data_IF_404380970983
#
_entry.id   IF_404380970983
#
_cell.length_a   1.000
_cell.length_b   1.000
_cell.length_c   1.000
_cell.angle_alpha   90.00
_cell.angle_beta   90.00
_cell.angle_gamma   90.00
#
_symmetry.space_group_name_H-M   'P 1'
#
loop_
_entity.id
_entity.type
_entity.pdbx_description
1 polymer ?
#
# COMPACT_ATOMS: atom_id res chain seq x y z
N UNK A 1 17.81 -18.88 1.44
CA UNK A 1 18.30 -17.78 0.80
C UNK A 1 19.75 -17.91 0.04
N UNK A 2 19.81 -17.09 -0.88
CA UNK A 2 21.45 -17.01 -1.54
C UNK A 2 22.35 -16.72 -0.89
N UNK A 3 22.13 -16.00 -0.11
CA UNK A 3 22.98 -15.34 0.85
C UNK A 3 23.69 -16.30 2.48
N UNK A 4 22.56 -17.04 2.43
CA UNK A 4 22.62 -18.13 3.28
C UNK A 4 23.68 -18.85 2.72
N UNK A 5 23.76 -19.55 1.66
CA UNK A 5 24.45 -20.54 1.26
C UNK A 5 25.87 -19.76 0.15
N UNK A 6 26.09 -18.67 0.25
CA UNK A 6 27.52 -17.97 -0.10
C UNK A 6 28.11 -16.92 1.38
N UNK A 7 27.05 -16.43 2.09
CA UNK A 7 27.60 -15.76 3.07
C UNK A 7 27.13 -16.64 4.95
N UNK A 8 27.82 -17.98 4.89
CA UNK A 8 27.60 -18.44 6.18
C UNK A 8 27.32 -17.81 7.22
N UNK A 9 27.32 -17.65 8.05
CA UNK A 9 26.75 -17.14 9.75
C UNK A 9 28.55 -17.67 10.59
N UNK A 10 28.91 -18.25 10.31
CA UNK A 10 30.42 -18.56 10.64
C UNK A 10 31.75 -17.87 9.79
N UNK A 11 31.34 -17.62 8.48
CA UNK A 11 32.23 -16.95 7.59
C UNK A 11 32.96 -15.61 8.25
N UNK A 12 34.13 -15.83 7.91
CA UNK A 12 34.72 -14.28 8.06
C UNK A 12 34.18 -13.24 6.93
N UNK A 13 33.71 -13.68 5.82
CA UNK A 13 32.79 -12.61 5.02
C UNK A 13 31.83 -11.87 5.35
N UNK A 14 30.96 -12.84 6.01
CA UNK A 14 29.56 -12.33 6.86
C UNK A 14 30.04 -11.64 7.91
N UNK A 15 31.14 -10.99 8.98
CA UNK A 15 31.11 -10.71 9.71
C UNK A 15 32.25 -8.92 8.94
N UNK A 16 32.24 -9.06 7.91
CA UNK A 16 32.75 -7.60 7.38
C UNK A 16 31.91 -7.28 6.77
N UNK A 17 30.62 -7.65 6.11
CA UNK A 17 29.85 -7.30 5.44
C UNK A 17 28.68 -7.04 6.90
N UNK A 18 28.80 -7.36 7.99
CA UNK A 18 27.52 -7.41 8.97
C UNK A 18 27.81 -5.77 9.49
N UNK A 19 29.39 -5.79 9.74
CA UNK A 19 29.80 -4.55 9.82
C UNK A 19 29.31 -3.26 9.33
N UNK A 20 29.48 -3.53 7.85
CA UNK A 20 28.63 -2.46 7.45
C UNK A 20 27.47 -2.08 6.93
N UNK A 21 26.64 -2.75 7.48
CA UNK A 21 25.23 -3.28 7.57
C UNK A 21 24.55 -2.56 8.74
N UNK A 22 25.68 -2.03 10.03
CA UNK A 22 25.42 -1.57 11.11
C UNK A 22 25.57 0.05 10.53
N UNK A 23 26.00 0.67 9.56
CA UNK A 23 25.76 2.02 9.62
C UNK A 23 24.04 2.07 9.08
N UNK A 24 23.91 1.27 8.87
CA UNK A 24 22.54 1.17 7.65
C UNK A 24 21.32 0.51 8.76
N UNK A 25 21.84 1.09 10.12
CA UNK A 25 20.27 0.75 11.41
C UNK A 25 19.30 1.83 11.43
N UNK A 26 19.36 3.10 10.85
CA UNK A 26 18.22 4.14 10.46
C UNK A 26 17.66 3.52 9.72
N UNK A 27 17.40 2.55 9.03
CA UNK A 27 16.64 1.54 7.92
C UNK A 27 15.47 0.83 8.65
N UNK A 28 15.87 0.71 10.02
CA UNK A 28 14.39 0.03 10.72
C UNK A 28 14.03 1.27 11.73
N UNK A 29 14.16 2.75 11.03
CA UNK A 29 13.41 3.38 11.60
C UNK A 29 12.46 3.59 10.05
N UNK A 30 12.62 3.14 8.68
CA UNK A 30 11.81 3.64 8.07
C UNK A 30 10.80 2.67 8.08
N UNK A 31 9.88 3.04 7.98
CA UNK A 31 8.19 2.10 7.58
C UNK A 31 7.18 2.77 6.64
N UNK A 32 7.85 1.82 5.30
CA UNK A 32 7.59 1.87 4.38
C UNK A 32 5.84 1.69 3.76
N UNK A 33 5.31 0.77 4.82
CA UNK A 33 3.78 0.53 4.89
C UNK A 33 2.98 2.35 5.20
N UNK A 34 3.44 2.95 6.06
CA UNK A 34 2.92 4.33 6.08
C UNK A 34 2.94 5.15 4.55
N UNK A 35 4.18 5.27 3.95
CA UNK A 35 4.25 5.58 2.98
C UNK A 35 3.91 5.47 1.67
N UNK A 36 3.50 4.29 1.36
CA UNK A 36 2.79 3.62 0.02
C UNK A 36 1.15 4.26 0.67
N UNK A 37 0.52 3.70 1.63
CA UNK A 37 -0.72 4.18 1.50
C UNK A 37 -1.02 5.79 1.80
N UNK A 38 -0.01 6.33 1.41
CA UNK A 38 -0.05 7.85 1.06
C UNK A 38 0.29 8.08 0.13
N UNK A 39 1.03 7.59 -1.24
CA UNK A 39 1.51 7.73 -2.40
C UNK A 39 0.24 7.11 -3.00
N UNK A 40 -0.66 6.01 -2.56
CA UNK A 40 -2.09 5.40 -3.18
C UNK A 40 -2.95 6.62 -3.23
N UNK A 41 -3.33 6.99 -2.18
CA UNK A 41 -3.95 8.39 -2.34
C UNK A 41 -3.71 9.55 -3.25
N UNK A 42 -2.50 10.11 -3.14
CA UNK A 42 -1.83 11.23 -3.78
C UNK A 42 -1.48 10.81 -5.56
N UNK A 43 -0.85 9.52 -5.95
CA UNK A 43 -0.97 9.25 -7.33
C UNK A 43 -2.97 9.14 -7.73
N UNK A 44 -3.57 8.67 -7.25
CA UNK A 44 -5.00 8.49 -7.48
C UNK A 44 -5.86 9.84 -8.09
N UNK A 45 -5.52 10.51 -7.02
CA UNK A 45 -5.57 12.04 -7.16
C UNK A 45 -4.95 12.79 -8.48
N UNK A 46 -3.87 12.38 -8.63
CA UNK A 46 -2.98 13.14 -9.76
C UNK A 46 -3.85 11.98 -11.23
N UNK A 47 -3.79 11.02 -10.84
CA UNK A 47 -4.39 10.27 -12.21
C UNK A 47 -5.58 10.95 -12.27
N UNK A 48 -6.56 10.91 -11.40
CA UNK A 48 -8.15 11.16 -11.89
C UNK A 48 -8.18 13.01 -12.54
N UNK A 49 -6.96 13.79 -12.00
CA UNK A 49 -7.12 14.84 -12.87
C UNK A 49 -6.58 15.10 -13.97
N UNK A 50 -5.12 14.19 -14.33
CA UNK A 50 -4.63 14.32 -15.97
C UNK A 50 -5.82 13.53 -16.93
N UNK A 51 -6.64 12.37 -15.81
CA UNK A 51 -7.16 12.24 -16.86
C UNK A 51 -8.78 13.32 -17.43
N UNK A 52 -9.22 13.74 -16.44
CA UNK A 52 -10.22 14.83 -16.73
C UNK A 52 -9.44 15.57 -17.59
N UNK A 53 -8.63 16.15 -17.27
CA UNK A 53 -7.53 16.84 -18.37
C UNK A 53 -8.11 16.60 -20.25
N UNK A 54 -7.00 15.28 -20.00
CA UNK A 54 -7.22 14.88 -21.38
C UNK A 54 -6.62 13.54 -21.07
N UNK A 55 -8.10 12.71 -21.64
CA UNK A 55 -7.59 10.94 -21.40
C UNK A 55 -6.59 10.41 -21.81
N UNK A 56 -6.11 11.15 -22.74
CA UNK A 56 -5.01 10.26 -23.65
C UNK A 56 -3.73 10.78 -22.85
N UNK A 57 -3.37 11.91 -22.35
CA UNK A 57 -2.17 12.06 -21.22
C UNK A 57 -2.53 11.35 -19.98
N UNK A 58 -3.53 10.24 -19.61
CA UNK A 58 -3.08 9.05 -18.76
C UNK A 58 -1.74 8.00 -18.98
N UNK A 59 -1.94 7.81 -20.12
CA UNK A 59 0.00 7.03 -19.92
C UNK A 59 1.13 7.98 -20.23
N UNK A 60 0.65 9.26 -20.34
CA UNK A 60 2.17 10.02 -20.40
C UNK A 60 2.57 10.05 -19.07
N UNK A 61 3.86 9.80 -19.13
CA UNK A 61 5.01 9.55 -18.14
C UNK A 61 5.64 10.36 -18.00
N UNK A 62 6.03 11.79 -18.49
CA UNK A 62 6.96 12.42 -18.76
C UNK A 62 6.55 13.94 -17.91
N UNK A 63 4.94 14.27 -18.46
CA UNK A 63 4.42 15.19 -18.15
C UNK A 63 3.75 15.47 -16.93
N UNK A 64 4.26 16.22 -16.06
CA UNK A 64 3.82 16.49 -14.30
C UNK A 64 4.48 15.36 -13.45
N UNK A 65 5.38 14.59 -13.76
CA UNK A 65 5.46 13.62 -13.05
C UNK A 65 6.72 14.34 -12.08
N UNK A 66 7.35 15.55 -12.29
CA UNK A 66 8.09 16.24 -11.25
C UNK A 66 7.36 16.93 -10.22
N UNK A 67 6.25 17.58 -10.55
CA UNK A 67 5.52 17.83 -9.47
C UNK A 67 4.37 17.18 -8.97
N UNK A 68 4.39 15.43 -9.40
CA UNK A 68 3.74 14.84 -8.34
C UNK A 68 4.24 14.27 -7.47
N UNK A 69 6.12 13.78 -8.38
CA UNK A 69 7.28 13.19 -7.09
C UNK A 69 7.57 14.27 -6.14
N UNK A 70 7.07 15.80 -6.56
CA UNK A 70 7.71 16.73 -5.29
C UNK A 70 6.24 17.04 -4.59
N UNK A 71 5.12 16.63 -4.77
CA UNK A 71 3.98 16.28 -3.85
C UNK A 71 4.10 15.14 -2.64
N UNK A 72 4.65 14.35 -3.43
CA UNK A 72 5.03 13.02 -2.79
C UNK A 72 6.03 13.13 -1.81
N UNK A 73 7.24 13.59 -2.25
CA UNK A 73 8.09 13.50 -1.28
C UNK A 73 7.95 14.61 -0.26
N UNK A 74 7.13 15.50 -0.54
CA UNK A 74 7.29 16.54 0.66
C UNK A 74 5.83 16.07 1.62
N UNK A 75 4.74 15.81 1.18
CA UNK A 75 3.93 14.91 1.82
C UNK A 75 4.71 13.66 2.80
N UNK A 76 5.52 12.99 2.12
CA UNK A 76 6.01 11.90 2.82
C UNK A 76 6.86 12.37 4.13
N UNK A 77 7.82 13.37 3.56
CA UNK A 77 8.38 14.23 4.71
C UNK A 77 7.61 14.83 6.02
N UNK A 78 6.93 15.25 5.60
CA UNK A 78 5.62 15.74 6.66
C UNK A 78 5.14 14.76 7.76
N UNK A 79 4.65 13.68 6.97
CA UNK A 79 3.95 12.68 7.77
C UNK A 79 5.00 11.87 8.45
N UNK A 80 5.95 11.78 7.73
CA UNK A 80 7.14 10.38 8.31
C UNK A 80 7.06 11.20 9.82
N UNK A 81 7.28 12.02 10.27
CA UNK A 81 7.08 12.48 11.46
C UNK A 81 6.09 12.50 12.47
N UNK A 82 5.21 11.69 11.75
CA UNK A 82 3.76 11.48 12.58
C UNK A 82 3.64 9.84 13.35
N UNK A 83 3.65 9.72 14.49
CA UNK A 83 3.86 8.28 15.04
C UNK A 83 2.41 7.24 14.19
N UNK A 84 1.74 8.11 14.12
CA UNK A 84 -0.04 7.14 14.28
C UNK A 84 -0.54 7.49 13.19
N UNK A 85 -0.06 7.45 11.90
CA UNK A 85 -0.45 7.90 10.95
C UNK A 85 -1.71 6.46 10.10
N UNK A 86 -1.08 5.73 10.08
CA UNK A 86 -1.73 4.01 9.66
C UNK A 86 -3.23 3.80 11.02
N UNK A 87 -3.82 3.93 11.28
CA UNK A 87 -5.38 3.41 12.54
C UNK A 87 -5.88 2.41 11.67
N UNK A 88 -5.93 1.03 12.21
CA UNK A 88 -6.97 -0.04 12.67
C UNK A 88 -8.25 0.16 12.35
N UNK A 89 -9.19 0.05 11.76
CA UNK A 89 -10.75 0.46 11.70
C UNK A 89 -11.08 -0.25 13.24
N UNK A 90 -11.44 -0.29 14.00
CA UNK A 90 -12.29 -0.76 15.15
C UNK A 90 -13.70 -0.09 15.67
N UNK A 91 -14.12 0.97 14.87
CA UNK A 91 -15.09 1.66 15.46
C UNK A 91 -15.26 2.69 14.02
N UNK A 92 -16.90 3.00 14.23
CA UNK A 92 -17.48 3.75 13.12
C UNK A 92 -16.37 5.35 12.79
N UNK A 93 -16.01 5.67 14.23
CA UNK A 93 -15.19 6.78 14.32
C UNK A 93 -13.72 6.80 13.34
N UNK A 94 -13.25 5.58 13.54
CA UNK A 94 -12.03 5.13 12.88
C UNK A 94 -12.16 5.14 11.19
N UNK A 95 -13.32 4.73 11.15
CA UNK A 95 -13.31 4.52 9.79
C UNK A 95 -14.34 5.67 8.74
N UNK A 96 -14.53 6.65 9.66
CA UNK A 96 -14.97 8.02 9.28
C UNK A 96 -13.16 8.79 8.75
N UNK A 97 -12.72 8.78 10.22
CA UNK A 97 -11.11 9.56 10.32
C UNK A 97 -10.61 9.08 8.79
N UNK A 98 -10.69 7.41 8.67
CA UNK A 98 -9.74 6.54 7.77
C UNK A 98 -10.18 7.04 6.41
N UNK A 99 -11.87 7.40 5.78
CA UNK A 99 -12.14 7.70 4.93
C UNK A 99 -11.76 8.98 4.49
N UNK A 100 -12.08 10.20 5.57
CA UNK A 100 -11.79 11.75 5.68
C UNK A 100 -10.20 11.89 4.99
N UNK A 101 -9.23 10.96 5.86
CA UNK A 101 -8.08 11.26 5.22
C UNK A 101 -7.43 10.66 3.94
N UNK A 102 -8.12 9.89 3.46
CA UNK A 102 -8.11 9.15 2.02
C UNK A 102 -8.64 10.43 1.07
N UNK A 103 -9.53 11.05 1.39
CA UNK A 103 -10.19 12.47 0.86
C UNK A 103 -8.58 13.10 0.30
N UNK A 104 -8.36 13.38 1.97
CA UNK A 104 -7.16 14.60 1.99
C UNK A 104 -6.09 14.70 1.06
N UNK A 105 -5.66 13.14 1.10
CA UNK A 105 -4.84 12.53 0.59
C UNK A 105 -4.71 12.45 -1.25
N UNK A 106 -6.14 12.29 -1.37
CA UNK A 106 -6.30 12.16 -3.13
C UNK A 106 -6.05 13.69 -3.34
N UNK A 107 -6.88 14.70 -2.65
CA UNK A 107 -6.82 16.03 -2.88
C UNK A 107 -5.73 16.50 -2.86
N UNK A 108 -4.42 16.64 -2.06
CA UNK A 108 -3.14 16.65 -1.93
C UNK A 108 -2.76 16.35 -3.27
N UNK A 109 -2.89 15.29 -4.23
CA UNK A 109 -2.67 14.97 -5.17
C UNK A 109 -2.95 15.66 -6.66
N UNK A 110 -3.99 16.49 -6.56
CA UNK A 110 -4.57 17.15 -7.33
C UNK A 110 -4.04 18.54 -7.55
N UNK A 111 -3.32 19.00 -6.12
CA UNK A 111 -2.80 20.12 -6.36
C UNK A 111 -1.92 20.69 -7.41
N UNK A 112 -1.23 19.98 -8.25
CA UNK A 112 -0.72 20.47 -9.60
C UNK A 112 -1.61 21.07 -10.38
N UNK A 113 -2.74 20.24 -10.72
CA UNK A 113 -3.73 20.33 -11.71
C UNK A 113 -4.77 21.53 -11.18
N UNK A 114 -5.21 21.86 -10.37
CA UNK A 114 -5.76 23.16 -9.94
C UNK A 114 -7.16 22.14 -9.25
N UNK A 115 -8.34 22.91 -8.43
CA UNK A 115 -9.35 22.01 -7.29
C UNK A 115 -10.34 21.78 -8.68
N UNK A 116 -10.79 20.46 -8.62
CA UNK A 116 -11.77 20.90 -9.69
C UNK A 116 -13.20 19.86 -8.84
N UNK A 117 -14.04 20.43 -8.64
CA UNK A 117 -15.28 19.08 -8.29
C UNK A 117 -15.57 17.75 -8.99
N UNK A 118 -15.43 17.94 -10.08
CA UNK A 118 -15.85 16.56 -11.12
C UNK A 118 -14.47 15.88 -10.66
N UNK A 119 -13.16 16.08 -10.56
CA UNK A 119 -12.44 15.41 -9.56
C UNK A 119 -12.55 15.03 -8.20
N UNK A 120 -13.17 15.21 -7.35
CA UNK A 120 -13.76 14.83 -6.18
C UNK A 120 -14.37 13.93 -6.57
N UNK A 121 -15.95 13.92 -7.37
CA UNK A 121 -16.60 13.26 -7.42
C UNK A 121 -16.14 11.94 -8.07
N UNK A 122 -15.21 11.96 -9.05
CA UNK A 122 -14.62 11.05 -9.82
C UNK A 122 -13.46 10.26 -9.07
N UNK A 123 -13.35 10.70 -7.83
CA UNK A 123 -12.18 10.60 -6.98
C UNK A 123 -13.55 9.07 -5.86
N UNK A 124 -14.20 9.33 -5.89
CA UNK A 124 -15.26 8.71 -4.98
C UNK A 124 -14.75 7.16 -4.97
N UNK A 125 -14.61 6.02 -6.03
CA UNK A 125 -14.41 4.67 -6.08
C UNK A 125 -13.19 4.78 -5.10
N UNK A 126 -12.09 5.70 -5.17
CA UNK A 126 -10.75 5.43 -4.46
C UNK A 126 -10.95 5.40 -3.02
N UNK A 127 -11.86 6.59 -2.69
CA UNK A 127 -12.65 6.48 -1.26
C UNK A 127 -13.03 5.37 -0.85
N UNK A 128 -13.83 4.96 -1.14
CA UNK A 128 -14.11 3.57 -1.47
C UNK A 128 -13.01 2.53 -1.40
N UNK A 129 -11.93 2.29 -2.29
CA UNK A 129 -11.13 1.10 -1.99
C UNK A 129 -10.47 1.68 -0.95
N UNK A 130 -9.94 2.93 -0.85
CA UNK A 130 -9.51 3.31 0.53
C UNK A 130 -9.30 2.81 1.78
N UNK A 131 -11.07 2.60 2.21
CA UNK A 131 -11.37 2.54 3.16
C UNK A 131 -11.37 0.97 2.95
N UNK A 132 -11.87 0.25 1.87
CA UNK A 132 -11.94 -0.99 1.98
C UNK A 132 -10.71 -1.80 2.23
N UNK A 133 -9.41 -1.48 2.00
CA UNK A 133 -8.18 -2.01 2.06
C UNK A 133 -7.19 -1.28 3.58
N UNK A 134 -8.39 -0.66 4.31
CA UNK A 134 -7.66 -0.79 5.87
C UNK A 134 -8.99 -1.84 6.73
N UNK A 135 -10.16 -2.09 6.04
CA UNK A 135 -11.18 -3.05 6.76
C UNK A 135 -10.04 -4.41 6.79
N UNK A 136 -9.57 -4.76 5.72
CA UNK A 136 -8.99 -5.69 5.60
C UNK A 136 -7.66 -6.19 6.82
N UNK A 137 -7.36 -5.25 6.99
CA UNK A 137 -6.00 -4.94 8.28
C UNK A 137 -6.77 -4.66 9.92
N UNK A 138 -8.32 -5.10 9.37
CA UNK A 138 -8.88 -4.61 10.92
C UNK A 138 -9.29 -5.84 11.68
N UNK A 139 -9.38 -7.16 10.94
CA UNK A 139 -9.06 -7.95 11.23
C UNK A 139 -8.09 -8.80 11.92
N UNK A 140 -8.26 -9.02 13.38
CA UNK A 140 -7.41 -9.25 14.60
C UNK A 140 -7.28 -10.69 14.18
N UNK A 141 -5.50 -11.25 13.98
CA UNK A 141 -5.22 -12.20 14.21
C UNK A 141 -4.62 -12.15 15.31
N UNK A 142 -5.02 -13.17 16.66
CA UNK A 142 -3.81 -13.61 17.53
C UNK A 142 -2.75 -14.46 17.08
N UNK A 143 -1.50 -13.88 16.87
CA UNK A 143 -0.67 -14.58 16.43
C UNK A 143 0.34 -15.24 17.50
N UNK A 144 0.03 -14.39 18.79
CA UNK A 144 0.95 -15.84 20.21
C UNK A 144 -0.07 -17.16 20.12
N UNK A 145 -1.34 -17.06 20.10
CA UNK A 145 -2.30 -18.19 20.55
C UNK A 145 -2.94 -18.96 19.19
N UNK A 146 -2.48 -18.01 18.11
CA UNK A 146 -2.68 -18.65 16.82
C UNK A 146 -4.34 -18.48 16.32
N UNK A 147 -5.39 -18.36 17.40
CA UNK A 147 -6.67 -17.77 17.48
C UNK A 147 -6.97 -17.06 16.28
N UNK A 148 -8.45 -17.09 15.44
CA UNK A 148 -8.61 -16.47 14.44
C UNK A 148 -10.02 -15.76 15.54
N UNK A 149 -10.25 -14.83 14.95
CA UNK A 149 -11.99 -14.17 15.15
C UNK A 149 -13.25 -14.83 15.11
N UNK A 150 -14.46 -15.19 15.46
CA UNK A 150 -15.46 -15.90 15.31
C UNK A 150 -15.67 -15.60 13.76
N UNK A 151 -15.97 -16.98 13.38
CA UNK A 151 -16.34 -16.93 11.61
C UNK A 151 -17.10 -16.00 11.35
N UNK A 152 -18.19 -15.75 12.03
CA UNK A 152 -19.40 -15.29 11.73
C UNK A 152 -19.01 -13.31 11.71
N UNK A 153 -18.04 -13.30 12.58
CA UNK A 153 -17.53 -11.50 12.61
C UNK A 153 -16.31 -12.09 11.04
N UNK A 154 -15.30 -12.55 11.07
CA UNK A 154 -14.95 -12.87 9.58
C UNK A 154 -15.60 -12.64 8.52
N UNK A 155 -16.32 -13.28 8.22
CA UNK A 155 -17.26 -13.69 7.00
C UNK A 155 -18.17 -11.86 7.04
N UNK A 156 -18.59 -11.08 7.97
CA UNK A 156 -19.26 -10.08 7.94
C UNK A 156 -18.46 -9.24 7.36
N UNK A 157 -17.19 -9.08 7.65
CA UNK A 157 -16.18 -8.00 7.11
C UNK A 157 -15.80 -8.21 5.94
N UNK A 158 -15.60 -9.33 5.34
CA UNK A 158 -15.23 -9.64 4.44
C UNK A 158 -16.34 -9.63 3.18
N UNK A 159 -17.45 -10.03 3.58
CA UNK A 159 -18.56 -9.61 2.84
C UNK A 159 -18.93 -8.09 2.58
N UNK A 160 -18.66 -7.77 3.41
CA UNK A 160 -18.65 -5.94 3.61
C UNK A 160 -17.43 -5.60 2.22
N UNK A 161 -16.04 -5.84 2.63
CA UNK A 161 -14.65 -5.36 1.50
C UNK A 161 -15.33 -5.93 0.11
N UNK A 162 -16.00 -7.31 0.03
CA UNK A 162 -16.80 -7.66 -0.99
C UNK A 162 -17.55 -6.50 -1.69
N UNK A 163 -18.36 -6.90 -1.16
CA UNK A 163 -19.51 -5.57 -1.39
C UNK A 163 -18.57 -3.88 -1.73
N UNK A 164 -18.09 -3.25 -0.84
CA UNK A 164 -17.17 -1.90 -1.42
C UNK A 164 -16.23 -2.20 -2.35
N UNK A 165 -15.73 -3.09 -2.35
CA UNK A 165 -14.96 -3.42 -3.55
C UNK A 165 -15.67 -3.77 -4.93
N UNK A 166 -16.48 -4.18 -5.05
CA UNK A 166 -17.79 -4.36 -6.35
C UNK A 166 -18.18 -3.20 -6.72
N UNK A 167 -18.79 -2.36 -5.96
CA UNK A 167 -19.58 -0.67 -5.94
C UNK A 167 -18.28 -0.02 -6.53
N UNK A 168 -16.94 -0.31 -6.15
CA UNK A 168 -15.74 0.37 -6.77
C UNK A 168 -15.29 0.62 -7.84
N UNK A 169 -15.24 -0.77 -8.05
CA UNK A 169 -14.94 -1.15 -9.67
C UNK A 169 -16.51 -1.05 -10.67
N UNK A 170 -17.70 -1.02 -10.01
CA UNK A 170 -18.34 -0.97 -10.93
C UNK A 170 -18.79 1.01 -11.21
N UNK A 171 -18.50 1.87 -10.22
CA UNK A 171 -18.10 3.10 -10.42
C UNK A 171 -16.58 3.71 -11.53
N UNK A 172 -15.82 2.95 -10.80
CA UNK A 172 -14.72 2.97 -12.00
C UNK A 172 -15.53 2.54 -13.20
N UNK A 173 -15.39 1.81 -14.07
CA UNK A 173 -16.06 1.37 -14.85
C UNK A 173 -17.08 2.45 -15.92
N UNK A 174 -17.83 2.98 -14.57
CA UNK A 174 -18.89 3.49 -15.08
C UNK A 174 -18.54 5.07 -15.67
N UNK A 175 -16.95 5.06 -14.73
CA UNK A 175 -16.49 6.32 -14.81
C UNK A 175 -15.29 6.28 -16.05
N UNK A 176 -15.54 5.13 -16.80
CA UNK A 176 -14.31 4.92 -17.87
C UNK A 176 -12.84 4.99 -17.26
N UNK A 177 -12.98 4.75 -16.03
CA UNK A 177 -11.73 5.03 -15.19
C UNK A 177 -10.92 3.63 -15.01
N UNK A 178 -9.73 3.26 -15.99
CA UNK A 178 -9.16 1.73 -16.11
C UNK A 178 -8.57 1.48 -14.72
N UNK A 179 -7.87 2.32 -13.95
CA UNK A 179 -6.91 1.95 -13.07
C UNK A 179 -7.47 1.71 -11.91
N UNK A 180 -8.82 2.11 -11.88
CA UNK A 180 -9.47 1.44 -10.55
C UNK A 180 -10.05 0.84 -10.77
N UNK A 181 -11.01 0.38 -11.59
CA UNK A 181 -11.58 -0.38 -12.18
C UNK A 181 -10.76 -2.17 -12.03
N UNK A 182 -9.71 -1.89 -12.79
CA UNK A 182 -8.56 -3.12 -12.85
C UNK A 182 -8.01 -3.46 -11.48
N UNK A 183 -7.74 -2.64 -10.74
CA UNK A 183 -7.50 -2.59 -9.48
C UNK A 183 -8.19 -2.92 -8.86
N UNK A 184 -9.70 -2.80 -8.18
CA UNK A 184 -10.66 -3.22 -7.55
C UNK A 184 -10.95 -4.99 -8.09
N UNK A 185 -11.17 -5.10 -9.73
CA UNK A 185 -11.40 -6.20 -9.76
C UNK A 185 -10.03 -7.03 -9.55
N UNK A 186 -8.84 -6.88 -9.41
CA UNK A 186 -7.76 -8.03 -9.06
C UNK A 186 -8.09 -8.11 -7.76
N UNK A 187 -8.29 -6.68 -6.64
CA UNK A 187 -8.61 -7.25 -5.62
C UNK A 187 -9.27 -8.30 -4.91
N UNK A 188 -10.75 -7.74 -5.85
CA UNK A 188 -12.00 -8.88 -5.60
C UNK A 188 -11.55 -10.11 -5.15
N UNK A 189 -10.31 -10.75 -6.10
CA UNK A 189 -10.70 -12.15 -5.48
C UNK A 189 -9.97 -13.12 -4.49
N UNK A 190 -9.12 -12.09 -3.53
CA UNK A 190 -8.68 -12.24 -2.25
C UNK A 190 -9.59 -12.33 -1.14
N UNK A 191 -10.42 -10.91 -0.81
CA UNK A 191 -11.48 -11.85 0.12
C UNK A 191 -12.31 -12.63 -0.67
N UNK A 192 -12.54 -12.99 -1.62
CA UNK A 192 -13.33 -14.38 -2.25
C UNK A 192 -12.77 -15.77 -1.84
N UNK A 193 -11.43 -15.65 -2.08
CA UNK A 193 -10.11 -16.82 -1.94
C UNK A 193 -10.71 -17.05 -0.30
N UNK A 194 -10.09 -16.34 0.06
CA UNK A 194 -10.60 -15.72 1.83
C UNK A 194 -11.99 -16.66 2.41
N UNK A 195 -12.92 -16.33 1.89
CA UNK A 195 -13.68 -16.61 2.28
C UNK A 195 -14.59 -18.00 1.83
N UNK A 196 -13.89 -18.75 1.11
CA UNK A 196 -13.92 -20.01 0.96
C UNK A 196 -13.08 -20.49 1.91
N UNK A 197 -11.70 -20.04 1.78
CA UNK A 197 -10.62 -20.69 2.43
C UNK A 197 -9.91 -19.78 3.43
N UNK A 198 -10.76 -19.91 5.15
CA UNK A 198 -10.35 -19.14 5.94
C UNK A 198 -8.60 -18.80 6.19
N UNK A 199 -8.14 -19.58 6.33
CA UNK A 199 -7.03 -19.60 6.63
C UNK A 199 -5.57 -19.00 5.99
N UNK A 200 -6.43 -18.50 4.68
CA UNK A 200 -5.83 -17.41 3.45
C UNK A 200 -5.49 -15.78 4.13
N UNK A 201 -6.41 -15.65 5.51
CA UNK A 201 -5.87 -14.57 5.52
C UNK A 201 -5.15 -14.25 6.14
N UNK A 202 -4.18 -15.09 6.70
CA UNK A 202 -2.71 -14.96 7.56
C UNK A 202 -1.99 -14.47 6.13
N UNK A 203 -2.42 -15.57 5.25
CA UNK A 203 -1.26 -15.10 3.88
C UNK A 203 -1.49 -13.94 3.25
N UNK A 204 -2.84 -13.30 3.35
CA UNK A 204 -2.93 -12.11 2.91
C UNK A 204 -2.61 -11.18 3.72
N UNK A 205 -2.53 -11.01 4.69
CA UNK A 205 -2.27 -10.30 5.56
C UNK A 205 -0.53 -10.12 5.69
N UNK A 206 0.28 -11.43 6.09
CA UNK A 206 1.24 -11.55 5.91
C UNK A 206 1.80 -11.16 4.16
N UNK A 207 1.41 -10.78 2.99
CA UNK A 207 1.45 -10.87 1.89
C UNK A 207 1.50 -8.58 1.71
N UNK A 208 0.79 -8.47 2.81
CA UNK A 208 0.53 -6.94 2.78
C UNK A 208 0.20 -6.49 1.58
N UNK A 209 -0.53 -7.27 0.91
CA UNK A 209 -1.43 -6.80 -0.60
C UNK A 209 -1.99 -5.34 -0.40
N UNK A 210 -2.62 -4.48 0.23
CA UNK A 210 -2.54 -3.27 0.70
C UNK A 210 -1.86 -2.87 0.53
N UNK A 211 -0.57 -2.99 1.15
CA UNK A 211 -0.12 -1.92 1.85
C UNK A 211 1.51 -1.59 0.79
N UNK A 212 1.64 -2.81 -0.05
CA UNK A 212 2.85 -3.33 -1.27
C UNK A 212 2.06 -3.18 -2.40
N UNK A 213 1.40 -4.35 -2.61
CA UNK A 213 1.04 -4.81 -3.73
C UNK A 213 -0.13 -3.60 -4.74
N UNK A 214 -0.87 -3.08 -3.76
CA UNK A 214 -2.24 -2.18 -4.48
C UNK A 214 -1.09 -0.94 -4.55
N UNK A 215 -0.32 -0.41 -3.52
CA UNK A 215 0.62 0.73 -3.85
C UNK A 215 1.27 0.83 -5.24
N UNK A 216 2.16 -0.34 -5.96
CA UNK A 216 3.33 -0.61 -6.60
C UNK A 216 1.65 -0.65 -7.43
N UNK A 217 0.29 -0.90 -7.66
CA UNK A 217 -0.04 -0.92 -9.04
C UNK A 217 -0.25 0.11 -9.41
N UNK A 218 -0.63 1.32 -8.45
CA UNK A 218 -0.74 2.60 -8.66
C UNK A 218 0.63 3.27 -9.00
N UNK A 219 1.55 3.14 -8.35
CA UNK A 219 3.18 3.39 -9.10
C UNK A 219 3.11 2.78 -10.39
N UNK A 220 3.30 1.92 -10.54
CA UNK A 220 3.45 1.09 -11.97
C UNK A 220 2.79 1.86 -12.96
N UNK A 221 1.38 2.64 -13.14
CA UNK A 221 0.37 3.44 -13.85
C UNK A 221 1.14 4.52 -14.07
N UNK A 222 1.93 5.20 -12.81
CA UNK A 222 2.22 6.77 -13.40
C UNK A 222 3.54 6.86 -13.11
N UNK A 223 4.19 6.29 -12.42
CA UNK A 223 5.87 6.70 -12.13
C UNK A 223 6.53 5.21 -12.35
N UNK A 224 6.15 4.38 -13.57
CA UNK A 224 6.82 2.52 -13.47
C UNK A 224 8.25 2.88 -13.13
N UNK A 225 9.03 4.04 -13.63
CA UNK A 225 10.78 3.96 -13.57
C UNK A 225 10.94 3.92 -11.89
N UNK A 226 10.31 4.20 -10.98
CA UNK A 226 9.73 4.54 -9.43
C UNK A 226 10.17 2.92 -9.05
N UNK A 227 9.23 1.60 -9.64
CA UNK A 227 9.31 0.33 -9.50
C UNK A 227 10.78 0.13 -9.52
N UNK A 228 11.51 0.32 -10.73
CA UNK A 228 13.10 0.13 -10.82
C UNK A 228 13.84 0.41 -9.04
N UNK A 229 13.53 2.04 -8.31
CA UNK A 229 14.34 1.77 -7.39
C UNK A 229 13.50 1.44 -6.10
N UNK A 230 11.93 1.34 -6.23
CA UNK A 230 11.94 0.18 -5.37
C UNK A 230 12.20 -1.18 -5.11
N UNK A 231 12.68 -1.88 -5.84
CA UNK A 231 13.14 -2.98 -5.85
C UNK A 231 14.10 -3.48 -5.30
N UNK A 232 15.56 -2.47 -5.65
CA UNK A 232 16.99 -2.93 -4.92
C UNK A 232 16.45 -2.49 -3.43
N UNK A 233 15.99 -1.40 -3.07
CA UNK A 233 14.97 -1.25 -1.94
C UNK A 233 14.92 -2.51 -0.86
N UNK A 234 14.20 -3.15 -1.68
CA UNK A 234 13.40 -4.64 -0.88
C UNK A 234 14.68 -5.55 -0.75
N UNK A 235 15.56 -5.35 -1.92
CA UNK A 235 16.40 -6.96 -1.82
C UNK A 235 18.00 -6.50 -0.76
N UNK A 236 17.92 -5.40 -0.95
CA UNK A 236 18.75 -4.00 0.81
C UNK A 236 18.13 -4.59 1.82
N UNK A 237 16.82 -4.49 2.53
CA UNK A 237 16.07 -4.73 3.45
C UNK A 237 16.46 -6.17 3.93
N UNK A 238 16.02 -6.69 2.95
CA UNK A 238 15.98 -8.60 3.30
C UNK A 238 17.60 -8.76 3.21
N UNK A 239 18.44 -8.34 2.86
CA UNK A 239 20.29 -8.89 3.08
C UNK A 239 20.62 -8.02 4.76
N UNK A 240 20.02 -7.11 4.81
CA UNK A 240 20.03 -6.19 6.08
C UNK A 240 19.92 -6.85 7.17
N UNK A 241 18.59 -7.60 7.11
CA UNK A 241 17.68 -8.20 8.01
C UNK A 241 18.66 -9.49 8.23
N UNK A 242 19.41 -10.10 7.33
CA UNK A 242 19.98 -11.11 7.14
C UNK A 242 21.39 -11.14 7.82
N UNK A 243 22.05 -9.96 7.54
CA UNK A 243 23.85 -9.77 7.91
C UNK A 243 23.59 -9.20 9.48
N UNK A 244 22.18 -8.41 9.77
CA UNK A 244 22.05 -7.69 11.18
C UNK A 244 22.08 -8.28 12.39
N UNK A 245 20.80 -9.34 12.07
CA UNK A 245 20.16 -9.91 12.74
C UNK A 245 20.32 -11.81 12.80
N UNK A 246 21.16 -11.89 11.93
CA UNK A 246 20.84 -13.18 11.09
C UNK A 246 19.76 -14.55 10.52
N UNK A 247 18.87 -13.43 10.59
CA UNK A 247 17.39 -13.89 10.05
C UNK A 247 16.95 -13.47 8.73
N UNK A 248 16.58 -14.44 8.07
CA UNK A 248 16.14 -14.36 7.30
C UNK A 248 14.33 -14.21 7.29
N UNK A 249 14.22 -12.74 7.25
CA UNK A 249 13.11 -12.52 7.51
C UNK A 249 12.83 -11.77 6.18
N UNK A 250 11.13 -11.81 5.94
CA UNK A 250 10.78 -10.74 4.83
C UNK A 250 10.90 -9.49 4.85
N UNK A 251 10.91 -8.95 3.72
CA UNK A 251 11.80 -7.32 3.56
C UNK A 251 10.79 -6.44 4.76
N UNK A 252 9.24 -6.84 4.75
CA UNK A 252 8.32 -5.67 5.76
C UNK A 252 8.03 -6.60 6.85
N UNK A 253 8.35 -6.51 8.18
CA UNK A 253 7.55 -7.36 9.35
C UNK A 253 6.13 -7.03 9.04
N UNK A 254 5.47 -8.37 9.17
CA UNK A 254 4.73 -8.11 9.48
C UNK A 254 4.34 -9.11 10.39
N UNK A 255 4.32 -8.58 11.84
CA UNK A 255 3.63 -9.28 12.97
C UNK A 255 2.14 -9.36 13.39
#
# INVERSE_FOLDING_TARGET
MLAEKYFPKASSRYNLIAQLFRNLDWLNTLKPERWFSIWTMILAGSNVSIFLLNRWSYWDWATFNFLILGVILLTTFFLSVKPNFLHRINSFQSALYIFFKGIILFLLGTIPFGFDLRTFIFGIPYYIFFLLAHLTWSIVIDNKNKTMPPKKEIVSILLTIITLNITSALLGYINDDPMITTIAIVYLFFPIVILLFPVGLRHLQRAQIHVIFIPAMFISVRLPWLLLMILPLFWILRYYNYFRFGEVKPSFKVD
#
